data_IF_199313285082
#
_entry.id   IF_199313285082
#
_cell.length_a   1.000
_cell.length_b   1.000
_cell.length_c   1.000
_cell.angle_alpha   90.00
_cell.angle_beta   90.00
_cell.angle_gamma   90.00
#
_symmetry.space_group_name_H-M   'P 1'
#
loop_
_entity.id
_entity.type
_entity.pdbx_description
1 polymer ?
#
# COMPACT_ATOMS: atom_id res chain seq x y z
N UNK A 1 43.95 -3.63 8.53
CA UNK A 1 43.17 -3.55 7.07
C UNK A 1 42.13 -3.11 6.94
N UNK A 2 41.32 -2.16 7.00
CA UNK A 2 39.86 -1.45 7.11
C UNK A 2 39.07 -2.45 5.68
N UNK A 3 38.04 -2.51 5.87
CA UNK A 3 37.46 -2.69 4.86
C UNK A 3 35.96 -2.49 5.24
N UNK A 4 35.86 -0.96 4.85
CA UNK A 4 34.76 -0.20 5.14
C UNK A 4 33.92 -0.67 3.60
N UNK A 5 33.17 -1.51 3.76
CA UNK A 5 31.88 -1.43 3.15
C UNK A 5 31.19 -0.52 3.00
N UNK A 6 31.20 0.40 1.95
CA UNK A 6 30.53 1.39 1.16
C UNK A 6 28.98 1.45 1.11
N UNK A 7 28.18 0.50 2.34
CA UNK A 7 26.60 1.12 1.83
C UNK A 7 26.32 2.40 1.42
N UNK A 8 26.71 2.01 0.22
CA UNK A 8 25.86 3.56 -0.66
C UNK A 8 24.15 3.48 -0.15
N UNK A 9 24.02 4.29 0.76
CA UNK A 9 22.59 4.44 1.09
C UNK A 9 21.98 5.25 -0.43
N UNK A 10 21.43 3.94 -1.01
CA UNK A 10 20.53 4.93 -2.28
C UNK A 10 19.55 5.90 -1.53
N UNK A 11 18.99 6.69 -1.58
CA UNK A 11 18.47 7.82 -1.53
C UNK A 11 17.00 7.58 -2.51
N UNK A 12 16.20 6.24 -1.48
CA UNK A 12 15.30 5.97 -2.00
C UNK A 12 14.14 7.13 -2.61
N UNK A 13 14.21 7.49 -3.38
CA UNK A 13 13.34 8.69 -3.41
C UNK A 13 12.06 7.91 -3.17
N UNK A 14 11.19 8.73 -1.82
CA UNK A 14 9.91 8.52 -1.55
C UNK A 14 8.38 8.36 -2.41
N UNK A 15 7.76 7.91 -2.38
CA UNK A 15 6.27 8.16 -3.18
C UNK A 15 5.70 9.66 -2.82
N UNK A 16 5.36 10.09 -3.67
CA UNK A 16 4.72 11.23 -3.10
C UNK A 16 3.05 11.03 -3.57
N UNK A 17 2.47 11.55 -2.54
CA UNK A 17 1.13 11.44 -2.97
C UNK A 17 0.43 12.21 -2.45
N UNK A 18 -0.31 13.16 -2.66
CA UNK A 18 -1.22 14.08 -2.14
C UNK A 18 -2.71 14.35 -3.14
N UNK A 19 -3.25 15.36 -2.04
CA UNK A 19 -4.82 14.80 -3.12
C UNK A 19 -4.54 16.26 -4.28
N UNK A 20 -3.53 16.98 -4.43
CA UNK A 20 -3.14 17.09 -6.21
C UNK A 20 -2.46 16.30 -6.99
N UNK A 21 -1.11 15.92 -6.48
CA UNK A 21 0.16 15.22 -7.14
C UNK A 21 0.36 13.75 -6.83
N UNK A 22 0.18 12.91 -7.53
CA UNK A 22 0.98 11.64 -7.53
C UNK A 22 2.12 11.58 -8.31
N UNK A 23 3.46 11.23 -7.78
CA UNK A 23 4.71 10.34 -8.47
C UNK A 23 4.90 9.47 -7.37
N UNK A 24 5.21 8.16 -8.79
CA UNK A 24 6.08 6.85 -8.19
C UNK A 24 7.14 7.49 -8.23
N UNK A 25 8.25 6.65 -7.49
CA UNK A 25 9.83 6.94 -7.42
C UNK A 25 10.27 5.19 -8.38
N UNK A 26 9.12 4.04 -8.38
CA UNK A 26 9.24 3.25 -9.27
C UNK A 26 8.44 2.89 -10.62
N UNK A 27 9.26 2.53 -11.37
CA UNK A 27 8.43 2.14 -12.91
C UNK A 27 7.39 1.70 -12.72
N UNK A 28 7.59 0.55 -11.93
CA UNK A 28 6.26 -0.70 -11.19
C UNK A 28 4.98 0.04 -10.20
N UNK A 29 4.99 1.12 -10.55
CA UNK A 29 4.33 2.17 -9.63
C UNK A 29 4.44 1.97 -8.19
N UNK A 30 3.52 3.13 -8.10
CA UNK A 30 3.41 3.26 -6.44
C UNK A 30 3.29 2.13 -5.37
N UNK A 31 4.07 2.20 -4.07
CA UNK A 31 3.75 1.37 -3.37
C UNK A 31 3.04 1.25 -1.94
N UNK A 32 1.75 0.95 -2.31
CA UNK A 32 0.36 0.81 -1.79
C UNK A 32 0.88 0.43 -0.13
N UNK A 33 1.71 -0.77 -0.19
CA UNK A 33 2.30 -0.95 1.37
C UNK A 33 2.82 -0.20 2.53
N UNK A 34 3.90 0.80 1.46
CA UNK A 34 4.10 1.77 2.25
C UNK A 34 3.34 3.03 2.41
N UNK A 35 2.69 3.14 1.64
CA UNK A 35 1.23 4.26 2.10
C UNK A 35 0.89 3.77 3.34
N UNK A 36 0.53 2.82 3.41
CA UNK A 36 -0.82 2.19 4.34
C UNK A 36 -0.03 2.32 5.72
N UNK A 37 1.43 2.15 6.17
CA UNK A 37 2.64 2.78 7.01
C UNK A 37 2.39 4.31 7.44
N UNK A 38 2.81 5.14 6.03
CA UNK A 38 3.13 6.57 5.98
C UNK A 38 1.38 7.41 6.29
N UNK A 39 0.48 6.70 5.83
CA UNK A 39 -1.25 7.70 6.60
C UNK A 39 -1.77 6.91 7.89
N UNK A 40 -1.02 6.02 7.99
CA UNK A 40 -1.43 5.17 9.62
C UNK A 40 -3.22 4.79 9.10
N UNK A 41 -3.30 4.02 8.37
CA UNK A 41 -4.31 3.31 7.85
C UNK A 41 -4.47 1.70 8.13
N UNK A 42 -5.58 1.18 7.86
CA UNK A 42 -4.98 -0.16 8.23
C UNK A 42 -5.11 -1.04 6.93
N UNK A 43 -4.39 -2.14 6.80
CA UNK A 43 -5.03 -3.02 5.55
C UNK A 43 -6.25 -4.21 5.42
N UNK A 44 -6.72 -3.55 4.35
CA UNK A 44 -7.60 -3.97 3.84
C UNK A 44 -7.49 -5.68 3.42
N UNK A 45 -7.17 -6.61 4.58
CA UNK A 45 -7.41 -8.04 4.81
C UNK A 45 -8.82 -9.05 4.44
N UNK A 46 -8.48 -10.11 3.78
CA UNK A 46 -9.24 -11.40 2.65
C UNK A 46 -10.18 -11.11 4.14
N UNK A 47 -9.92 -11.71 5.44
CA UNK A 47 -10.90 -11.56 6.88
C UNK A 47 -11.52 -10.53 6.70
N UNK A 48 -11.57 -9.37 6.37
CA UNK A 48 -12.56 -8.14 6.25
C UNK A 48 -13.83 -8.26 5.45
N UNK A 49 -13.05 -8.72 4.07
CA UNK A 49 -14.04 -8.81 3.07
C UNK A 49 -15.31 -10.15 3.12
N UNK A 50 -14.49 -10.66 3.50
CA UNK A 50 -15.04 -12.22 3.96
C UNK A 50 -15.99 -11.30 5.24
N UNK A 51 -15.53 -10.85 6.29
CA UNK A 51 -16.82 -10.07 7.11
C UNK A 51 -17.76 -9.37 6.15
N UNK A 52 -17.62 -8.28 5.79
CA UNK A 52 -18.34 -7.47 4.51
C UNK A 52 -19.27 -9.15 3.97
N UNK A 53 -18.70 -9.87 3.81
CA UNK A 53 -20.02 -10.79 2.70
C UNK A 53 -20.82 -11.52 3.83
N UNK A 54 -20.18 -11.69 4.99
CA UNK A 54 -21.34 -12.24 5.78
C UNK A 54 -22.31 -11.45 6.49
N UNK A 55 -22.07 -9.94 6.98
CA UNK A 55 -22.98 -8.89 7.41
C UNK A 55 -23.88 -8.60 6.27
N UNK A 56 -23.60 -8.24 4.79
CA UNK A 56 -24.34 -7.73 3.90
C UNK A 56 -25.19 -9.18 3.05
N UNK A 57 -24.63 -10.02 2.92
CA UNK A 57 -25.85 -11.39 2.61
C UNK A 57 -24.98 -11.13 1.08
N UNK A 58 -24.19 -10.06 0.69
CA UNK A 58 -24.18 -9.94 -1.05
C UNK A 58 -22.80 -10.14 -1.08
N UNK A 59 -22.42 -10.13 -2.63
CA UNK A 59 -20.99 -10.84 -3.00
C UNK A 59 -20.02 -9.05 -3.19
N UNK A 60 -18.96 -9.71 -2.55
CA UNK A 60 -18.43 -8.19 -2.08
C UNK A 60 -18.14 -7.75 -3.69
N UNK A 61 -18.05 -5.95 -3.60
CA UNK A 61 -17.70 -5.89 -4.86
C UNK A 61 -16.46 -6.31 -5.36
N UNK A 62 -16.31 -6.28 -7.15
CA UNK A 62 -14.68 -6.89 -8.03
C UNK A 62 -13.69 -6.15 -7.20
N UNK A 63 -13.85 -4.90 -6.52
CA UNK A 63 -12.81 -3.82 -6.51
C UNK A 63 -12.03 -4.50 -5.34
N UNK A 64 -12.97 -4.72 -4.28
CA UNK A 64 -12.84 -5.56 -2.72
C UNK A 64 -11.72 -6.84 -2.72
N UNK A 65 -12.16 -7.75 -4.01
CA UNK A 65 -11.80 -8.82 -3.62
C UNK A 65 -10.62 -9.18 -4.42
N UNK A 66 -10.48 -7.95 -5.45
CA UNK A 66 -9.05 -7.68 -6.27
C UNK A 66 -7.82 -6.53 -5.61
N UNK A 67 -8.29 -6.14 -4.35
CA UNK A 67 -7.87 -5.04 -3.96
C UNK A 67 -6.93 -4.28 -4.40
N UNK A 68 -7.88 -3.55 -5.20
CA UNK A 68 -8.11 -2.27 -5.64
C UNK A 68 -8.19 -1.33 -4.06
N UNK A 69 -9.13 -1.48 -3.34
CA UNK A 69 -9.23 -0.91 -2.45
C UNK A 69 -8.46 -2.11 -0.99
N UNK A 70 -7.16 -1.39 -0.55
CA UNK A 70 -6.31 -2.29 0.09
C UNK A 70 -6.31 -1.28 1.67
N UNK A 71 -6.53 -0.77 1.90
CA UNK A 71 -7.00 0.36 3.12
C UNK A 71 -7.91 0.80 3.67
N UNK A 72 -8.29 1.17 4.70
CA UNK A 72 -10.05 1.24 5.29
C UNK A 72 -9.16 1.61 7.11
N UNK A 73 -10.28 2.63 7.48
CA UNK A 73 -9.86 3.35 9.03
C UNK A 73 -11.17 3.01 9.42
#
# INVERSE_FOLDING_TARGET
MQVNGDHKEEEQKEDLVTPWDVSASSATGVDYDKLIVKFGCRKLGQDLVERFRKVTGHEPHPMLRRGMFFAHR
#
